data_IF_448755706286
#
_entry.id   IF_448755706286
#
_cell.length_a   1.000
_cell.length_b   1.000
_cell.length_c   1.000
_cell.angle_alpha   90.00
_cell.angle_beta   90.00
_cell.angle_gamma   90.00
#
_symmetry.space_group_name_H-M   'P 1'
#
loop_
_entity.id
_entity.type
_entity.pdbx_description
1 polymer ?
#
# COMPACT_ATOMS: atom_id res chain seq x y z
N UNK A 1 -5.43 -16.22 3.44
CA UNK A 1 -3.85 -16.54 2.85
C UNK A 1 -2.80 -17.05 1.87
N UNK A 2 -3.16 -18.02 1.48
CA UNK A 2 -2.93 -19.44 0.66
C UNK A 2 -2.57 -19.08 -0.44
N UNK A 3 -4.21 -18.60 -0.80
CA UNK A 3 -4.71 -18.15 -2.03
C UNK A 3 -3.67 -17.16 -2.56
N UNK A 4 -3.43 -16.35 -1.86
CA UNK A 4 -2.29 -15.08 -2.37
C UNK A 4 -1.08 -15.08 -2.30
N UNK A 5 -0.63 -16.40 -1.54
CA UNK A 5 0.74 -16.76 -2.05
C UNK A 5 1.24 -17.34 -3.31
N UNK A 6 0.22 -18.67 -3.77
CA UNK A 6 0.00 -19.67 -4.90
C UNK A 6 0.02 -18.55 -5.54
N UNK A 7 -1.13 -17.29 -6.03
CA UNK A 7 -0.74 -15.78 -7.31
C UNK A 7 0.34 -15.58 -7.04
N UNK A 8 1.26 -15.33 -6.09
CA UNK A 8 2.49 -14.58 -6.00
C UNK A 8 3.74 -15.48 -6.70
N UNK A 9 3.10 -16.55 -6.27
CA UNK A 9 4.18 -17.69 -6.59
C UNK A 9 4.60 -18.22 -8.35
N UNK A 10 2.74 -18.05 -8.79
CA UNK A 10 2.88 -18.28 -9.89
C UNK A 10 3.37 -17.24 -10.66
N UNK A 11 3.20 -15.80 -10.00
CA UNK A 11 4.00 -14.60 -11.32
C UNK A 11 5.72 -14.93 -11.35
N UNK A 12 6.13 -15.33 -9.78
CA UNK A 12 7.59 -15.27 -9.98
C UNK A 12 7.74 -16.77 -10.48
N UNK A 13 7.13 -17.34 -10.75
CA UNK A 13 7.34 -19.10 -11.99
C UNK A 13 7.34 -18.37 -13.02
N UNK A 14 6.36 -17.30 -13.56
CA UNK A 14 6.36 -16.44 -15.32
C UNK A 14 7.41 -15.83 -15.38
N UNK A 15 7.65 -14.94 -14.55
CA UNK A 15 8.24 -13.67 -14.38
C UNK A 15 9.99 -13.88 -14.41
N UNK A 16 9.80 -14.75 -13.14
CA UNK A 16 11.24 -15.03 -12.45
C UNK A 16 11.37 -13.80 -11.46
N UNK A 17 12.02 -13.72 -10.37
CA UNK A 17 12.34 -12.96 -9.04
C UNK A 17 11.99 -11.62 -9.19
N UNK A 18 11.23 -10.84 -8.34
CA UNK A 18 11.28 -9.36 -8.68
C UNK A 18 12.27 -8.78 -8.30
N UNK A 19 12.85 -7.88 -8.87
CA UNK A 19 13.93 -7.07 -8.79
C UNK A 19 13.48 -6.30 -7.48
N UNK A 20 12.38 -5.57 -7.33
CA UNK A 20 12.08 -4.54 -6.83
C UNK A 20 10.62 -4.81 -5.58
N UNK A 21 11.08 -4.21 -4.22
CA UNK A 21 10.05 -4.69 -3.37
C UNK A 21 9.85 -3.54 -2.51
N UNK A 22 8.75 -2.94 -2.09
CA UNK A 22 8.16 -1.50 -1.55
C UNK A 22 7.52 -2.59 -0.16
N UNK A 23 7.61 -1.68 0.63
CA UNK A 23 7.08 -1.16 1.99
C UNK A 23 6.38 0.12 2.55
N UNK A 24 5.08 0.02 2.42
CA UNK A 24 4.20 1.10 3.16
C UNK A 24 4.00 0.85 4.15
N UNK A 25 4.41 1.99 5.17
CA UNK A 25 3.78 2.00 6.87
C UNK A 25 3.00 2.55 7.23
N UNK A 26 1.74 2.18 7.81
CA UNK A 26 0.97 3.56 8.21
C UNK A 26 1.87 4.32 9.53
N UNK A 27 1.31 5.99 9.40
CA UNK A 27 1.86 6.44 10.32
C UNK A 27 1.24 7.63 11.33
N UNK A 28 0.98 7.85 12.22
CA UNK A 28 -0.42 7.93 13.16
C UNK A 28 -0.04 9.55 13.10
N UNK A 29 1.39 9.86 12.71
CA UNK A 29 1.78 11.70 12.48
C UNK A 29 1.41 12.28 11.48
N UNK A 30 1.09 11.27 10.70
CA UNK A 30 0.59 12.34 9.07
C UNK A 30 -0.34 13.40 9.37
N UNK A 31 -0.05 14.83 8.59
CA UNK A 31 -0.86 15.80 8.52
C UNK A 31 -2.28 15.28 8.03
N UNK A 32 -2.52 14.45 7.39
CA UNK A 32 -3.94 14.02 7.08
C UNK A 32 -4.74 13.76 8.07
N UNK A 33 -4.10 12.95 8.67
CA UNK A 33 -4.93 12.13 10.03
C UNK A 33 -4.66 13.19 11.25
N UNK A 34 -3.91 14.02 11.77
CA UNK A 34 -4.30 15.16 12.71
C UNK A 34 -4.99 16.19 12.07
N UNK A 35 -5.15 16.51 10.82
CA UNK A 35 -6.22 17.52 10.87
C UNK A 35 -7.77 16.95 10.68
N UNK A 36 -7.61 16.02 10.85
CA UNK A 36 -9.50 15.18 10.66
C UNK A 36 -9.84 14.54 11.93
N UNK A 37 -8.90 14.63 12.56
CA UNK A 37 -9.23 14.37 14.30
C UNK A 37 -9.99 15.64 15.02
N UNK A 38 -10.65 15.24 16.14
CA UNK A 38 -11.02 16.27 17.21
C UNK A 38 -10.52 16.41 18.07
N UNK A 39 -10.71 17.29 19.03
CA UNK A 39 -9.96 17.95 19.98
C UNK A 39 -10.01 16.93 21.04
N UNK A 40 -9.08 16.52 21.36
CA UNK A 40 -8.98 15.54 22.22
C UNK A 40 -9.15 13.65 21.69
N UNK A 41 -9.66 14.15 20.22
CA UNK A 41 -9.20 13.00 19.91
C UNK A 41 -7.91 12.09 19.85
N UNK A 42 -7.62 10.70 20.37
CA UNK A 42 -6.26 9.72 19.51
C UNK A 42 -6.42 9.10 18.63
N UNK A 43 -5.71 8.96 17.80
CA UNK A 43 -5.74 8.26 16.39
C UNK A 43 -6.15 7.07 16.50
N UNK A 44 -5.87 6.10 17.90
CA UNK A 44 -6.07 4.67 18.19
C UNK A 44 -7.40 4.34 17.85
N UNK A 45 -8.20 5.67 18.32
CA UNK A 45 -9.74 5.62 18.34
C UNK A 45 -9.93 5.49 17.23
N UNK A 46 -9.58 5.96 15.94
CA UNK A 46 -10.43 6.09 14.68
C UNK A 46 -9.42 5.53 13.45
N UNK A 47 -9.65 4.24 13.71
CA UNK A 47 -9.00 3.37 12.87
C UNK A 47 -9.56 3.30 11.18
N UNK A 48 -10.53 3.85 10.76
CA UNK A 48 -11.12 4.40 9.48
C UNK A 48 -10.37 5.44 8.64
N UNK A 49 -9.94 7.06 9.90
CA UNK A 49 -9.15 7.85 9.64
C UNK A 49 -8.09 7.27 9.05
N UNK A 50 -7.18 6.20 9.47
CA UNK A 50 -6.14 5.80 9.69
C UNK A 50 -6.15 5.34 8.27
N UNK A 51 -7.02 3.99 7.77
CA UNK A 51 -7.11 3.51 7.04
C UNK A 51 -7.59 4.23 5.84
N UNK A 52 -8.54 5.46 5.78
CA UNK A 52 -8.62 5.90 4.47
C UNK A 52 -7.40 7.23 4.25
N UNK A 53 -6.96 7.28 5.12
CA UNK A 53 -5.40 7.77 4.54
C UNK A 53 -4.15 6.88 4.40
N UNK A 54 -4.06 5.72 4.60
CA UNK A 54 -3.18 4.81 3.86
C UNK A 54 -3.69 4.42 2.72
N UNK A 55 -5.24 3.89 2.54
CA UNK A 55 -5.74 3.78 1.43
C UNK A 55 -5.08 4.76 0.48
N UNK A 56 -5.10 5.84 0.63
CA UNK A 56 -5.12 6.88 -0.21
C UNK A 56 -3.93 7.07 -0.92
N UNK A 57 -2.61 7.29 -0.14
CA UNK A 57 -1.31 6.78 -0.43
C UNK A 57 -0.82 5.87 -0.84
N UNK A 58 -1.32 4.43 -0.44
CA UNK A 58 -1.15 3.06 -1.18
C UNK A 58 -1.66 3.66 -3.05
N UNK A 59 -2.81 4.01 -3.06
CA UNK A 59 -3.24 4.35 -4.43
C UNK A 59 -2.65 5.41 -5.44
N UNK A 60 -1.84 6.30 -4.68
CA UNK A 60 -0.89 7.11 -5.64
C UNK A 60 0.47 6.25 -5.60
N UNK A 61 1.01 5.65 -4.64
CA UNK A 61 2.19 4.94 -5.13
C UNK A 61 1.34 4.18 -6.48
N UNK A 62 0.47 3.29 -6.41
CA UNK A 62 -0.19 2.18 -7.71
C UNK A 62 0.21 3.09 -8.76
N UNK A 63 -0.88 4.42 -8.77
CA UNK A 63 -0.73 4.66 -9.81
C UNK A 63 0.59 5.65 -10.59
N UNK A 64 1.79 6.11 -10.04
CA UNK A 64 3.08 6.56 -9.87
C UNK A 64 3.55 5.29 -10.57
N UNK A 65 3.42 3.94 -10.18
CA UNK A 65 4.26 2.64 -10.61
C UNK A 65 3.54 2.40 -11.86
N UNK A 66 2.13 2.65 -11.72
CA UNK A 66 1.43 1.38 -13.16
C UNK A 66 0.95 2.60 -14.66
N UNK A 67 0.88 3.98 -13.90
CA UNK A 67 0.21 4.95 -14.83
C UNK A 67 1.42 5.67 -15.20
N UNK A 68 1.64 6.11 -14.18
CA UNK A 68 3.21 7.79 -14.39
C UNK A 68 4.99 6.67 -14.79
N UNK A 69 4.95 5.33 -14.82
CA UNK A 69 5.86 4.25 -14.99
C UNK A 69 7.21 4.94 -15.00
N UNK A 70 6.89 5.47 -13.80
CA UNK A 70 8.17 5.91 -13.36
C UNK A 70 9.83 4.74 -12.84
N UNK A 71 8.95 3.42 -13.40
CA UNK A 71 10.16 2.33 -13.38
C UNK A 71 10.11 1.26 -14.29
N UNK A 72 9.58 2.45 -15.69
CA UNK A 72 9.03 1.90 -17.05
C UNK A 72 8.11 1.13 -16.91
N UNK A 73 7.86 -0.32 -18.12
CA UNK A 73 6.84 -0.83 -18.03
C UNK A 73 7.04 -1.94 -16.89
N UNK A 74 5.58 -2.46 -16.08
CA UNK A 74 6.04 -2.88 -14.99
C UNK A 74 5.04 -4.30 -15.62
N UNK A 75 5.65 -5.61 -16.15
CA UNK A 75 5.28 -6.68 -16.38
C UNK A 75 4.55 -7.76 -15.44
N UNK A 76 4.47 -7.47 -14.46
CA UNK A 76 3.67 -8.29 -13.12
C UNK A 76 4.18 -7.14 -11.52
N UNK A 77 2.87 -7.22 -10.80
CA UNK A 77 3.42 -6.84 -9.86
C UNK A 77 2.20 -7.60 -8.39
N UNK A 78 2.77 -7.85 -7.28
CA UNK A 78 1.66 -8.59 -6.61
C UNK A 78 1.73 -7.42 -5.04
N UNK A 79 0.42 -6.88 -4.24
CA UNK A 79 0.40 -6.02 -3.25
C UNK A 79 -0.32 -7.17 -2.41
N UNK A 80 0.88 -6.60 -0.84
CA UNK A 80 -0.78 -7.10 0.53
C UNK A 80 -0.30 -6.15 1.57
N UNK A 81 -1.52 -5.82 1.90
CA UNK A 81 -2.23 -5.13 2.82
C UNK A 81 -2.40 -6.03 3.77
N UNK A 82 -1.62 -5.91 5.03
CA UNK A 82 -1.86 -6.02 6.78
C UNK A 82 -2.55 -5.09 7.39
N UNK A 83 -3.07 -5.68 8.51
CA UNK A 83 -3.95 -4.22 9.39
C UNK A 83 -3.72 -4.77 10.97
#
# INVERSE_FOLDING_TARGET
MLHRYLDSMSLVQEFGRPPLFFTITCNSNWPEIKEYLAPGEEVQNRPDLVVRVFKAKLSILHDRIMKDKIFGEVASMVHVVEF
#
